data_IF_611280829928
#
_entry.id   IF_611280829928
#
_cell.length_a   1.000
_cell.length_b   1.000
_cell.length_c   1.000
_cell.angle_alpha   90.00
_cell.angle_beta   90.00
_cell.angle_gamma   90.00
#
_symmetry.space_group_name_H-M   'P 1'
#
loop_
_entity.id
_entity.type
_entity.pdbx_description
1 polymer ?
#
# COMPACT_ATOMS: atom_id res chain seq x y z
N UNK A 1 -25.87 -2.12 30.52
CA UNK A 1 -25.81 -2.11 29.02
C UNK A 1 -25.45 -1.02 28.41
N UNK A 2 -23.66 -1.74 27.70
CA UNK A 2 -22.90 -0.73 27.33
C UNK A 2 -23.34 -1.10 25.87
N UNK A 3 -23.80 -0.16 25.05
CA UNK A 3 -24.09 -0.15 23.29
C UNK A 3 -22.64 0.63 23.18
N UNK A 4 -21.84 -0.80 22.11
CA UNK A 4 -21.30 -0.24 21.35
C UNK A 4 -21.77 0.77 20.29
N UNK A 5 -20.83 1.42 20.64
CA UNK A 5 -20.80 2.45 19.69
C UNK A 5 -20.10 2.06 17.75
N UNK A 6 -21.50 1.61 17.47
CA UNK A 6 -20.75 1.11 15.77
C UNK A 6 -20.09 2.04 15.01
N UNK A 7 -18.72 1.92 14.78
CA UNK A 7 -18.37 2.96 13.45
C UNK A 7 -19.11 3.91 12.41
N UNK A 8 -19.27 4.56 11.77
CA UNK A 8 -19.49 5.26 10.62
C UNK A 8 -19.60 4.39 9.59
N UNK A 9 -18.11 3.80 9.58
CA UNK A 9 -17.79 2.38 8.45
C UNK A 9 -18.83 1.32 8.67
N UNK A 10 -19.50 0.95 10.06
CA UNK A 10 -19.93 -0.02 10.24
C UNK A 10 -21.65 0.01 9.59
N UNK A 11 -21.78 1.50 9.76
CA UNK A 11 -23.17 1.37 9.37
C UNK A 11 -23.24 2.29 8.13
N UNK A 12 -22.18 2.42 7.38
CA UNK A 12 -22.25 2.33 5.96
C UNK A 12 -22.09 1.17 5.19
N UNK A 13 -21.77 0.29 6.03
CA UNK A 13 -21.85 -1.25 5.31
C UNK A 13 -23.55 -2.15 5.23
N UNK A 14 -24.41 -1.45 6.19
CA UNK A 14 -25.50 -2.56 6.30
C UNK A 14 -26.05 -2.11 5.46
N UNK A 15 -26.44 -1.19 4.78
CA UNK A 15 -27.30 -1.57 3.66
C UNK A 15 -26.51 -1.51 2.10
N UNK A 16 -25.35 -1.41 2.09
CA UNK A 16 -24.73 -1.57 0.87
C UNK A 16 -24.39 -3.05 0.10
N UNK A 17 -24.38 -3.62 -1.35
CA UNK A 17 -24.65 -4.84 -1.33
C UNK A 17 -23.32 -5.31 -1.87
N UNK A 18 -23.01 -4.25 -2.05
CA UNK A 18 -21.07 -4.21 -3.08
C UNK A 18 -19.75 -3.26 -1.81
N UNK A 19 -19.06 -3.76 -1.18
CA UNK A 19 -18.50 -3.22 -0.49
C UNK A 19 -16.59 -3.10 -0.48
N UNK A 20 -15.75 -1.76 -1.22
CA UNK A 20 -15.06 -2.02 -1.89
C UNK A 20 -14.02 -1.68 -0.69
N UNK A 21 -12.76 -1.90 -0.98
CA UNK A 21 -11.89 -1.69 0.12
C UNK A 21 -10.69 -1.71 -0.76
N UNK A 22 -10.06 -0.37 0.21
CA UNK A 22 -8.59 0.10 -0.39
C UNK A 22 -7.54 -0.84 0.32
N UNK A 23 -6.38 -1.52 -0.19
CA UNK A 23 -5.71 -2.67 0.08
C UNK A 23 -4.89 -2.24 1.69
N UNK A 24 -4.25 -1.06 0.62
CA UNK A 24 -2.79 -0.33 1.72
C UNK A 24 -4.11 1.27 2.14
N UNK A 25 -2.98 1.74 3.73
CA UNK A 25 -3.32 2.35 4.30
C UNK A 25 -4.93 2.64 4.78
N UNK A 26 -5.97 0.67 4.17
CA UNK A 26 -6.71 0.71 5.25
C UNK A 26 -6.90 -0.73 5.59
N UNK A 27 -6.98 -1.90 4.71
CA UNK A 27 -6.33 -3.28 5.58
C UNK A 27 -5.43 -3.71 5.97
N UNK A 28 -4.26 -3.16 4.86
CA UNK A 28 -2.58 -3.32 5.53
C UNK A 28 -2.05 -1.87 5.39
N UNK A 29 -1.50 -1.72 6.89
CA UNK A 29 -0.85 -0.50 7.24
C UNK A 29 0.72 -0.73 7.64
N UNK A 30 1.71 -0.10 7.75
CA UNK A 30 2.63 0.24 7.62
C UNK A 30 3.45 1.01 8.71
N UNK A 31 4.54 0.75 9.57
CA UNK A 31 4.82 1.16 10.69
C UNK A 31 5.39 2.72 10.30
N UNK A 32 5.08 3.51 9.23
CA UNK A 32 5.60 4.70 8.98
C UNK A 32 4.50 6.02 8.88
N UNK A 33 5.24 7.18 9.19
CA UNK A 33 3.97 8.28 9.28
C UNK A 33 3.77 9.13 7.91
N UNK A 34 4.78 8.47 6.58
CA UNK A 34 4.68 8.95 5.17
C UNK A 34 4.88 7.59 4.56
N UNK A 35 4.16 7.24 2.93
CA UNK A 35 5.16 6.29 2.70
C UNK A 35 6.52 6.53 2.27
N UNK A 36 6.70 7.90 2.36
CA UNK A 36 7.98 8.49 1.83
C UNK A 36 9.17 8.03 2.50
N UNK A 37 8.60 7.64 4.22
CA UNK A 37 9.79 7.42 5.18
C UNK A 37 10.67 6.20 5.06
N UNK A 38 9.94 5.34 4.06
CA UNK A 38 10.08 4.16 3.84
C UNK A 38 11.99 3.71 3.08
N UNK A 39 11.59 4.72 2.44
CA UNK A 39 12.41 5.47 0.94
C UNK A 39 13.58 6.18 1.76
N UNK A 40 13.51 6.93 2.66
CA UNK A 40 14.37 7.86 3.95
C UNK A 40 14.89 6.26 4.78
N UNK A 41 14.40 5.12 4.70
CA UNK A 41 14.72 3.66 6.02
C UNK A 41 16.10 3.33 5.04
N UNK A 42 15.45 3.10 4.10
CA UNK A 42 16.51 2.31 2.62
C UNK A 42 17.92 2.86 2.20
N UNK A 43 17.40 4.36 2.20
CA UNK A 43 18.72 5.25 1.83
C UNK A 43 19.33 5.29 3.04
N UNK A 44 19.14 5.00 4.28
CA UNK A 44 20.22 4.81 5.84
C UNK A 44 20.37 3.40 5.52
N UNK A 45 19.44 2.39 5.63
CA UNK A 45 20.30 1.04 5.74
C UNK A 45 21.23 0.55 4.56
N UNK A 46 20.96 1.01 3.39
CA UNK A 46 21.63 0.51 2.24
C UNK A 46 22.71 1.36 1.97
N UNK A 47 23.15 2.55 2.81
CA UNK A 47 24.21 3.56 2.33
C UNK A 47 24.02 4.32 1.17
N UNK A 48 22.76 4.50 0.62
CA UNK A 48 22.13 4.78 -1.11
C UNK A 48 22.08 6.42 -1.07
N UNK A 49 23.05 7.48 -0.87
CA UNK A 49 23.00 9.01 -0.75
C UNK A 49 22.04 9.18 -1.83
N UNK A 50 20.85 10.09 -1.77
CA UNK A 50 19.92 10.33 -2.60
C UNK A 50 18.69 9.20 -2.88
N UNK A 51 19.13 8.13 -2.45
CA UNK A 51 17.80 7.34 -3.12
C UNK A 51 16.37 8.06 -2.88
N UNK A 52 16.05 8.74 -1.44
CA UNK A 52 15.25 8.58 -1.54
C UNK A 52 14.41 10.00 -2.42
N UNK A 53 14.83 11.13 -2.35
CA UNK A 53 14.69 11.83 -3.23
C UNK A 53 14.47 11.28 -4.57
N UNK A 54 15.25 10.57 -4.97
CA UNK A 54 15.24 10.02 -6.31
C UNK A 54 13.84 9.25 -6.97
N UNK A 55 13.83 8.05 -6.09
CA UNK A 55 12.48 7.32 -5.79
C UNK A 55 10.87 8.42 -5.91
N UNK A 56 11.41 9.15 -5.27
CA UNK A 56 10.34 9.96 -5.17
C UNK A 56 9.75 10.91 -6.42
N UNK A 57 11.11 11.28 -7.22
CA UNK A 57 10.70 12.31 -8.14
C UNK A 57 10.99 10.99 -9.52
N UNK A 58 11.01 9.85 -9.53
CA UNK A 58 10.69 9.05 -10.42
C UNK A 58 9.51 8.88 -10.51
N UNK A 59 8.78 8.26 -9.44
CA UNK A 59 7.25 7.79 -9.17
C UNK A 59 6.60 8.98 -9.74
N UNK A 60 6.93 10.06 -9.59
CA UNK A 60 6.23 10.99 -9.95
C UNK A 60 6.17 11.74 -11.33
N UNK A 61 7.24 11.06 -12.25
CA UNK A 61 7.35 11.17 -13.30
C UNK A 61 6.43 10.25 -14.32
N UNK A 62 6.82 9.06 -13.60
CA UNK A 62 6.09 7.94 -14.28
C UNK A 62 4.71 8.12 -13.77
N UNK A 63 3.53 8.37 -12.73
CA UNK A 63 2.68 8.88 -12.96
C UNK A 63 2.29 9.70 -13.89
N UNK A 64 3.20 11.17 -14.29
CA UNK A 64 2.56 12.17 -15.18
C UNK A 64 3.07 11.69 -16.50
N UNK A 65 3.90 11.14 -16.68
CA UNK A 65 4.57 11.00 -18.17
C UNK A 65 3.89 9.54 -18.91
N UNK A 66 3.71 8.21 -18.33
CA UNK A 66 2.96 7.19 -18.39
C UNK A 66 1.85 6.81 -17.98
N UNK A 67 1.35 6.83 -16.86
CA UNK A 67 -0.32 6.61 -16.70
C UNK A 67 -0.16 7.07 -15.03
N UNK A 68 -1.62 6.73 -15.06
CA UNK A 68 -1.79 7.18 -13.29
C UNK A 68 -1.48 6.09 -12.25
N UNK A 69 -1.84 4.98 -12.67
CA UNK A 69 -1.11 3.43 -12.42
C UNK A 69 0.37 3.20 -12.65
N UNK A 70 1.37 2.94 -11.94
CA UNK A 70 2.37 2.34 -12.17
C UNK A 70 2.81 1.62 -11.64
N UNK A 71 3.85 0.80 -12.48
CA UNK A 71 4.31 -0.11 -11.38
C UNK A 71 6.43 0.10 -11.01
N UNK A 72 6.49 -0.78 -10.24
CA UNK A 72 7.65 -0.45 -9.28
C UNK A 72 9.08 -0.55 -10.88
N UNK A 73 8.87 -1.33 -11.81
CA UNK A 73 10.03 -1.44 -13.07
C UNK A 73 10.15 -0.13 -13.54
N UNK A 74 8.76 0.40 -13.99
CA UNK A 74 8.67 1.67 -14.41
C UNK A 74 8.76 3.08 -13.54
N UNK A 75 8.88 2.64 -12.92
CA UNK A 75 9.55 3.89 -11.41
C UNK A 75 11.07 3.22 -11.43
N UNK A 76 11.76 2.34 -11.54
CA UNK A 76 13.10 2.03 -11.60
C UNK A 76 13.93 2.47 -12.90
N UNK A 77 13.05 2.11 -13.85
CA UNK A 77 13.29 2.95 -15.55
C UNK A 77 13.81 4.19 -15.11
N UNK A 78 13.18 4.96 -14.66
CA UNK A 78 13.30 6.55 -14.47
C UNK A 78 14.68 7.10 -13.59
N UNK A 79 14.97 5.82 -12.95
CA UNK A 79 15.82 6.48 -11.99
C UNK A 79 17.61 5.85 -12.54
N UNK A 80 18.56 6.56 -11.57
CA UNK A 80 19.90 6.19 -11.96
C UNK A 80 19.95 4.82 -11.60
N UNK A 81 20.38 4.05 -12.87
CA UNK A 81 20.61 2.74 -12.66
C UNK A 81 21.91 2.25 -11.58
N UNK A 82 22.43 3.01 -10.98
CA UNK A 82 22.92 2.77 -9.66
C UNK A 82 22.09 2.37 -8.70
N UNK A 83 21.24 2.68 -8.31
CA UNK A 83 20.15 2.24 -8.02
C UNK A 83 19.42 0.97 -8.11
N UNK A 84 19.26 0.28 -9.43
CA UNK A 84 18.77 -0.25 -9.67
C UNK A 84 19.14 -2.18 -8.63
N UNK A 85 19.87 -1.79 -7.79
CA UNK A 85 19.94 -3.31 -6.84
C UNK A 85 19.40 -2.93 -5.61
N UNK A 86 18.35 -1.90 -5.92
CA UNK A 86 17.66 -1.44 -4.48
C UNK A 86 15.94 -1.89 -4.34
N UNK A 87 15.56 -2.17 -5.82
CA UNK A 87 14.25 -2.80 -6.53
C UNK A 87 13.74 -4.14 -5.74
N UNK A 88 14.78 -5.16 -5.64
CA UNK A 88 14.33 -6.59 -4.56
C UNK A 88 13.89 -5.37 -3.48
N UNK A 89 15.12 -4.92 -2.79
CA UNK A 89 14.74 -4.60 -1.17
C UNK A 89 13.53 -4.06 -1.27
N UNK A 90 13.56 -2.64 -2.15
CA UNK A 90 11.97 -2.48 -1.70
C UNK A 90 10.89 -3.00 -1.29
N UNK A 91 10.48 -4.20 -2.27
CA UNK A 91 10.06 -5.28 -2.26
C UNK A 91 9.69 -6.06 -0.88
N UNK A 92 10.51 -6.46 -0.86
CA UNK A 92 11.64 -7.06 0.78
C UNK A 92 10.92 -6.38 1.80
N UNK A 93 11.43 -5.02 2.09
CA UNK A 93 10.74 -4.42 2.75
C UNK A 93 9.43 -3.76 3.24
N UNK A 94 9.07 -3.52 2.07
CA UNK A 94 7.33 -3.26 1.42
C UNK A 94 6.15 -4.50 1.98
N UNK A 95 6.96 -5.38 2.14
CA UNK A 95 6.46 -6.88 2.18
C UNK A 95 6.46 -7.03 3.99
N UNK A 96 7.87 -6.79 4.25
CA UNK A 96 7.76 -7.36 5.73
C UNK A 96 7.58 -6.09 6.63
N UNK A 97 7.10 -4.82 6.34
CA UNK A 97 6.44 -3.56 6.99
C UNK A 97 4.80 -4.15 6.87
N UNK A 98 4.60 -4.16 5.57
CA UNK A 98 3.18 -4.23 5.67
C UNK A 98 2.03 -5.15 6.48
N UNK A 99 1.37 -4.97 7.84
CA UNK A 99 0.87 -5.14 8.68
C UNK A 99 -0.88 -4.99 8.41
N UNK A 100 -1.59 -6.52 8.68
CA UNK A 100 -3.05 -5.88 8.63
C UNK A 100 -3.36 -4.99 9.66
N UNK A 101 -4.20 -3.70 9.47
CA UNK A 101 -4.66 -3.45 10.63
C UNK A 101 -5.77 -4.10 11.17
N UNK A 102 -6.25 -4.21 12.87
CA UNK A 102 -6.92 -5.03 13.09
C UNK A 102 -8.61 -4.90 13.13
N UNK A 103 -8.26 -3.26 13.36
CA UNK A 103 -9.97 -2.94 13.49
C UNK A 103 -10.37 -3.02 11.74
N UNK A 104 -9.81 -2.65 10.89
CA UNK A 104 -10.20 -2.76 9.01
C UNK A 104 -10.43 -4.13 8.96
N UNK A 105 -9.35 -5.32 9.08
CA UNK A 105 -9.52 -7.09 9.28
C UNK A 105 -10.77 -7.19 9.69
N UNK A 106 -11.14 -6.78 11.16
CA UNK A 106 -12.52 -6.64 11.29
C UNK A 106 -13.64 -6.78 10.68
N UNK A 107 -13.83 -5.54 10.19
CA UNK A 107 -15.03 -4.92 9.55
C UNK A 107 -14.98 -5.69 8.29
N UNK A 108 -13.40 -6.05 7.76
CA UNK A 108 -13.59 -6.70 6.31
C UNK A 108 -14.05 -8.08 6.54
N UNK A 109 -13.69 -9.06 7.69
CA UNK A 109 -14.66 -10.49 7.99
C UNK A 109 -15.71 -10.42 8.43
N UNK A 110 -16.40 -8.92 8.79
CA UNK A 110 -17.66 -9.09 9.24
C UNK A 110 -18.74 -8.96 8.17
N UNK A 111 -17.72 -8.08 7.08
CA UNK A 111 -18.66 -7.94 5.68
C UNK A 111 -18.90 -8.59 4.75
N UNK A 112 -17.48 -9.97 4.81
CA UNK A 112 -17.56 -11.38 4.45
C UNK A 112 -18.43 -12.11 4.56
N UNK A 113 -19.12 -11.91 6.55
CA UNK A 113 -19.65 -12.95 7.14
C UNK A 113 -21.08 -12.86 6.79
N UNK A 114 -21.59 -11.03 6.33
CA UNK A 114 -22.52 -11.01 5.80
C UNK A 114 -23.31 -11.68 4.47
N UNK A 115 -22.51 -12.47 3.62
CA UNK A 115 -22.80 -12.87 2.27
C UNK A 115 -22.40 -11.34 1.31
N UNK A 116 -22.26 -10.45 1.39
CA UNK A 116 -21.77 -9.37 0.82
C UNK A 116 -20.53 -9.74 -0.61
N UNK A 117 -21.11 -8.58 -1.38
CA UNK A 117 -19.75 -8.97 -2.49
C UNK A 117 -18.97 -7.86 -1.80
N UNK A 118 -17.53 -7.95 -1.87
CA UNK A 118 -16.36 -7.47 -1.45
C UNK A 118 -15.42 -7.70 -2.97
N UNK A 119 -14.90 -6.40 -3.17
CA UNK A 119 -13.96 -5.52 -3.98
C UNK A 119 -12.79 -5.26 -3.64
N UNK A 120 -11.62 -5.81 -3.83
CA UNK A 120 -10.75 -4.92 -3.20
C UNK A 120 -9.50 -4.11 -4.19
N UNK A 121 -9.33 -2.97 -4.23
CA UNK A 121 -8.41 -1.88 -4.93
C UNK A 121 -7.53 -1.82 -4.19
N UNK A 122 -6.32 -1.61 -5.07
CA UNK A 122 -4.98 -1.27 -4.85
C UNK A 122 -4.57 -0.24 -5.62
N UNK A 123 -3.76 0.75 -5.47
CA UNK A 123 -3.22 1.96 -6.49
C UNK A 123 -1.52 1.67 -5.97
N UNK A 124 -1.04 0.76 -5.53
CA UNK A 124 0.20 0.30 -5.06
C UNK A 124 1.28 -0.27 -6.04
N UNK A 125 2.33 0.24 -6.26
CA UNK A 125 3.20 0.04 -7.32
C UNK A 125 3.87 -1.17 -7.17
N UNK A 126 3.81 -2.09 -6.08
CA UNK A 126 4.47 -3.56 -6.28
C UNK A 126 3.65 -4.44 -7.04
N UNK A 127 4.23 -5.68 -7.83
CA UNK A 127 4.55 -6.46 -8.90
C UNK A 127 3.12 -7.36 -8.20
N UNK A 128 2.38 -7.85 -8.85
CA UNK A 128 1.36 -8.83 -8.54
C UNK A 128 1.25 -9.88 -7.58
N UNK A 129 2.42 -10.33 -8.21
CA UNK A 129 2.90 -11.69 -7.27
C UNK A 129 2.74 -11.51 -5.94
N UNK A 130 3.11 -9.95 -5.75
CA UNK A 130 3.49 -10.41 -4.08
C UNK A 130 2.03 -9.21 -3.26
N UNK A 131 0.97 -8.90 -4.12
CA UNK A 131 0.17 -8.77 -4.06
C UNK A 131 -1.21 -9.17 -3.87
N UNK A 132 -1.00 -10.85 -4.71
CA UNK A 132 -2.16 -12.00 -4.36
C UNK A 132 -1.16 -13.10 -3.46
N UNK A 133 -0.44 -12.78 -2.94
CA UNK A 133 0.11 -14.05 -2.01
C UNK A 133 -0.84 -13.57 -0.53
#
# INVERSE_FOLDING_TARGET
>A
MFTVQTSGYEQATLTAEVVAFDVFDTLITRPFMRPTDLFLFMEAEYQAEGFAKARVLAEKLARKEIRQEVNLDEIYSLMDGKYRSLEEKEIELETEFSVADPYAKALYESVLAQGKRVILVSDMYLPESVLRG
#
